data_IF_435152562350
#
_entry.id   IF_435152562350
#
_cell.length_a   1.000
_cell.length_b   1.000
_cell.length_c   1.000
_cell.angle_alpha   90.00
_cell.angle_beta   90.00
_cell.angle_gamma   90.00
#
_symmetry.space_group_name_H-M   'P 1'
#
loop_
_entity.id
_entity.type
_entity.pdbx_description
1 polymer ?
#
# COMPACT_ATOMS: atom_id res chain seq x y z
N UNK A 1 -13.83 2.15 4.85
CA UNK A 1 -13.88 2.41 3.85
C UNK A 1 -14.27 3.69 2.71
N UNK A 2 -13.43 3.26 1.32
CA UNK A 2 -13.44 4.56 1.08
C UNK A 2 -14.43 4.99 0.12
N UNK A 3 -15.23 6.14 -0.63
CA UNK A 3 -16.26 6.21 -1.45
C UNK A 3 -16.10 6.06 -2.49
N UNK A 4 -17.59 5.93 -2.88
CA UNK A 4 -17.98 4.99 -4.68
C UNK A 4 -17.33 6.17 -5.65
N UNK A 5 -16.52 5.73 -6.30
CA UNK A 5 -16.46 6.36 -7.32
C UNK A 5 -17.19 6.17 -8.45
N UNK A 6 -17.79 7.70 -9.26
CA UNK A 6 -18.40 7.21 -10.53
C UNK A 6 -17.94 6.96 -11.74
N UNK A 7 -16.48 6.80 -11.98
CA UNK A 7 -15.81 7.28 -13.15
C UNK A 7 -15.47 5.22 -13.24
N UNK A 8 -14.98 4.95 -14.61
CA UNK A 8 -14.63 3.93 -15.07
C UNK A 8 -13.55 3.03 -14.04
N UNK A 9 -13.75 1.90 -13.80
CA UNK A 9 -12.61 0.99 -13.04
C UNK A 9 -11.17 1.65 -13.26
N UNK A 10 -10.78 1.51 -14.43
CA UNK A 10 -9.92 1.30 -14.90
C UNK A 10 -9.20 3.41 -14.99
N UNK A 11 -10.31 3.94 -14.31
CA UNK A 11 -9.79 5.51 -14.23
C UNK A 11 -8.67 5.97 -13.02
N UNK A 12 -9.23 5.16 -11.72
CA UNK A 12 -8.17 5.61 -10.71
C UNK A 12 -8.01 3.97 -10.65
N UNK A 13 -6.39 4.22 -10.02
CA UNK A 13 -5.58 2.70 -9.14
C UNK A 13 -5.99 3.77 -7.86
N UNK A 14 -5.34 2.65 -6.71
CA UNK A 14 -5.59 2.94 -5.03
C UNK A 14 -3.79 2.28 -5.23
N UNK A 15 -2.87 2.43 -4.62
CA UNK A 15 -1.90 2.11 -3.99
C UNK A 15 -2.25 2.25 -2.28
N UNK A 16 -1.45 0.83 -1.47
CA UNK A 16 -1.95 1.03 -0.70
C UNK A 16 -0.68 0.62 0.27
N UNK A 17 -0.19 1.16 1.18
CA UNK A 17 0.70 0.91 1.97
C UNK A 17 0.77 0.85 3.55
N UNK A 18 1.43 -0.58 4.02
CA UNK A 18 0.99 -0.37 5.61
C UNK A 18 1.98 0.13 6.66
N UNK A 19 1.81 0.48 8.00
CA UNK A 19 3.20 1.31 8.64
C UNK A 19 2.42 0.66 10.10
N UNK A 20 3.05 0.72 11.13
CA UNK A 20 3.12 0.83 12.23
C UNK A 20 3.38 2.44 12.95
N UNK A 21 3.17 2.74 13.99
CA UNK A 21 3.75 3.74 14.78
C UNK A 21 4.50 3.44 15.93
N UNK A 22 5.76 3.89 16.04
CA UNK A 22 6.52 2.91 16.33
C UNK A 22 7.66 4.36 16.82
N UNK A 23 8.31 3.74 18.27
CA UNK A 23 9.14 4.96 18.94
C UNK A 23 10.32 4.43 18.06
N UNK A 24 11.02 5.25 17.17
CA UNK A 24 12.57 4.91 16.43
C UNK A 24 13.08 6.03 16.57
N UNK A 25 14.73 5.87 16.60
CA UNK A 25 15.85 6.96 16.27
C UNK A 25 15.70 7.50 15.08
N UNK A 26 16.56 7.97 14.91
CA UNK A 26 17.27 8.95 13.45
C UNK A 26 16.56 7.92 12.54
N UNK A 27 17.33 6.78 12.41
CA UNK A 27 17.47 5.67 11.44
C UNK A 27 16.49 5.85 10.48
N UNK A 28 16.91 4.96 9.25
CA UNK A 28 15.82 4.66 8.02
C UNK A 28 15.33 3.26 8.57
N UNK A 29 14.11 2.99 9.08
CA UNK A 29 13.44 1.83 9.39
C UNK A 29 12.21 1.76 8.30
N UNK A 30 12.16 0.21 8.05
CA UNK A 30 10.97 -0.55 7.51
C UNK A 30 10.71 -1.92 8.36
N UNK A 31 9.73 -2.02 7.89
CA UNK A 31 9.01 -3.30 8.71
C UNK A 31 9.16 -4.49 7.68
N UNK A 32 9.78 -5.90 7.44
CA UNK A 32 10.03 -6.40 6.84
C UNK A 32 8.59 -7.21 6.05
N UNK A 33 8.53 -7.90 4.97
CA UNK A 33 7.64 -8.77 4.39
C UNK A 33 5.94 -7.67 4.29
N UNK A 34 4.81 -8.72 4.61
CA UNK A 34 3.41 -7.98 4.38
C UNK A 34 3.07 -9.12 3.63
N UNK A 35 2.05 -9.37 3.35
CA UNK A 35 1.04 -9.86 2.53
C UNK A 35 -0.36 -9.44 2.51
N UNK A 36 -0.76 -9.34 1.27
CA UNK A 36 -2.20 -8.80 1.12
C UNK A 36 -3.26 -9.87 0.37
N UNK A 37 -4.15 -10.90 0.62
CA UNK A 37 -4.77 -11.54 0.47
C UNK A 37 -6.48 -11.32 -0.10
N UNK A 38 -6.49 -11.53 -1.04
CA UNK A 38 -8.00 -11.20 -1.70
C UNK A 38 -9.28 -12.18 -1.52
N UNK A 39 -9.85 -11.92 -0.60
CA UNK A 39 -11.07 -12.75 0.01
C UNK A 39 -12.81 -12.31 -0.49
N UNK A 40 -13.30 -12.92 -0.46
CA UNK A 40 -14.52 -12.58 -0.74
C UNK A 40 -15.56 -13.45 0.46
N UNK A 41 -17.01 -12.10 0.69
CA UNK A 41 -17.79 -12.42 1.62
C UNK A 41 -19.09 -12.05 0.98
N UNK A 42 -20.32 -11.63 2.00
CA UNK A 42 -21.53 -11.96 1.13
C UNK A 42 -21.86 -9.99 0.68
N UNK A 43 -20.81 -9.49 1.31
CA UNK A 43 -20.82 -7.94 0.58
C UNK A 43 -19.44 -7.83 -0.33
N UNK A 44 -18.92 -8.90 -0.65
CA UNK A 44 -17.77 -8.48 -2.04
C UNK A 44 -16.54 -8.78 -1.32
N UNK A 45 -15.90 -8.28 -2.49
CA UNK A 45 -14.46 -9.11 -2.28
C UNK A 45 -13.74 -7.52 -0.91
N UNK A 46 -13.13 -8.65 -1.01
CA UNK A 46 -12.13 -7.55 0.63
C UNK A 46 -10.90 -8.31 0.58
N UNK A 47 -9.50 -7.18 1.18
CA UNK A 47 -8.63 -7.48 1.37
C UNK A 47 -8.28 -7.92 2.77
N UNK A 48 -7.24 -8.85 3.26
CA UNK A 48 -6.55 -9.00 4.32
C UNK A 48 -5.46 -8.88 4.22
N UNK A 49 -4.76 -7.80 5.24
CA UNK A 49 -3.02 -7.87 5.41
C UNK A 49 -2.41 -8.28 6.55
N UNK A 50 -1.58 -9.12 6.55
CA UNK A 50 -1.22 -9.69 7.41
C UNK A 50 0.55 -9.47 7.05
N UNK A 51 1.27 -9.14 8.39
CA UNK A 51 2.85 -8.47 8.36
C UNK A 51 3.02 -9.00 9.84
N UNK A 52 4.62 -9.49 9.87
CA UNK A 52 5.60 -9.28 11.44
C UNK A 52 5.63 -8.05 11.95
N UNK A 53 6.75 -8.42 12.82
CA UNK A 53 7.04 -7.09 13.32
C UNK A 53 8.85 -7.08 13.64
N UNK A 54 9.10 -7.40 12.36
CA UNK A 54 10.75 -7.58 11.72
C UNK A 54 11.28 -6.21 11.21
N UNK A 55 11.68 -5.18 12.12
CA UNK A 55 12.38 -4.43 11.76
C UNK A 55 13.59 -4.37 10.97
N UNK A 56 14.02 -3.92 10.12
CA UNK A 56 15.09 -3.78 9.21
C UNK A 56 14.99 -2.05 9.33
N UNK A 57 16.57 -1.40 10.00
CA UNK A 57 16.69 0.09 9.69
C UNK A 57 18.55 0.43 9.77
N UNK A 58 18.69 1.46 9.42
CA UNK A 58 20.45 1.94 8.96
C UNK A 58 20.99 1.74 10.49
N UNK A 59 21.87 2.15 10.62
CA UNK A 59 22.88 1.98 11.47
C UNK A 59 23.62 3.39 11.60
N UNK A 60 22.99 4.14 11.50
CA UNK A 60 23.55 5.59 11.65
C UNK A 60 23.18 6.26 13.16
N UNK A 61 24.51 7.08 13.67
CA UNK A 61 24.74 7.34 15.03
C UNK A 61 24.08 8.92 14.83
N UNK A 62 22.82 8.51 15.99
CA UNK A 62 21.74 9.39 16.23
C UNK A 62 21.82 10.04 17.28
N UNK A 63 22.25 11.48 16.85
CA UNK A 63 22.23 12.53 18.69
C UNK A 63 20.95 12.73 18.78
N UNK A 64 19.72 12.77 18.66
CA UNK A 64 18.42 12.57 19.09
C UNK A 64 18.21 11.38 19.59
N UNK A 65 17.25 11.32 20.49
CA UNK A 65 16.64 10.36 21.19
C UNK A 65 15.41 9.58 20.20
N UNK A 66 14.85 8.77 20.87
CA UNK A 66 13.85 8.18 19.82
C UNK A 66 12.82 8.63 20.10
N UNK A 67 11.85 8.91 18.98
CA UNK A 67 10.70 9.40 19.02
C UNK A 67 9.70 8.57 17.88
N UNK A 68 7.89 8.55 18.32
CA UNK A 68 7.45 8.34 17.74
C UNK A 68 6.63 8.50 16.00
N UNK A 69 7.18 7.40 15.20
CA UNK A 69 7.15 7.69 13.87
C UNK A 69 6.42 6.67 13.00
N UNK A 70 6.10 7.09 11.80
CA UNK A 70 4.98 6.17 10.90
C UNK A 70 6.58 5.10 10.20
N UNK A 71 6.54 3.48 10.86
CA UNK A 71 7.25 3.04 10.18
C UNK A 71 6.33 1.79 9.32
N UNK A 72 7.02 2.02 7.66
CA UNK A 72 5.83 1.48 7.05
C UNK A 72 6.81 0.08 6.52
N UNK A 73 5.72 -0.71 5.86
CA UNK A 73 6.06 -2.33 5.62
C UNK A 73 6.70 -1.81 4.17
N UNK A 74 7.78 -2.89 3.80
CA UNK A 74 7.89 -3.11 2.71
C UNK A 74 7.09 -3.11 1.74
N UNK A 75 6.36 -4.18 2.11
CA UNK A 75 4.92 -4.19 1.10
C UNK A 75 4.25 -2.96 0.76
N UNK A 76 3.67 -2.76 -1.07
CA UNK A 76 3.43 -1.94 -1.07
C UNK A 76 2.51 -2.38 -2.80
N UNK A 77 1.08 -2.55 -2.21
CA UNK A 77 0.39 -3.25 -3.39
C UNK A 77 -0.51 -2.16 -4.64
N UNK A 78 -0.67 -1.92 -5.64
CA UNK A 78 -1.16 -1.57 -6.31
C UNK A 78 -3.13 -2.65 -6.76
N UNK A 79 -3.95 -1.69 -5.91
CA UNK A 79 -5.52 -2.53 -6.34
C UNK A 79 -6.36 -1.84 -7.46
N UNK A 80 -6.61 -2.76 -7.94
CA UNK A 80 -8.15 -2.31 -9.01
C UNK A 80 -8.66 -1.03 -8.48
N UNK A 81 -9.30 -0.14 -9.56
CA UNK A 81 -10.35 1.02 -9.06
C UNK A 81 -11.37 0.70 -8.94
N UNK A 82 -11.99 -0.80 -8.63
CA UNK A 82 -13.21 -0.39 -7.87
C UNK A 82 -13.79 -0.58 -6.02
N UNK A 83 -14.24 0.07 -6.25
CA UNK A 83 -14.74 1.54 -4.77
C UNK A 83 -15.93 0.78 -4.42
N UNK A 84 -16.06 -0.06 -3.24
CA UNK A 84 -15.43 0.29 -1.79
C UNK A 84 -14.41 -0.45 -1.76
N UNK A 85 -13.10 -0.09 -1.47
CA UNK A 85 -12.26 -0.61 -0.86
C UNK A 85 -12.11 -1.48 0.91
N UNK A 86 -12.37 -2.24 0.90
CA UNK A 86 -12.45 -2.90 1.88
C UNK A 86 -10.60 -3.71 2.85
N UNK A 87 -10.17 -3.10 3.33
CA UNK A 87 -9.04 -3.69 3.94
C UNK A 87 -9.24 -3.77 5.26
N UNK A 88 -8.85 -5.62 5.42
CA UNK A 88 -8.71 -5.63 6.82
C UNK A 88 -7.39 -5.76 7.49
N UNK A 89 -6.59 -4.90 8.69
CA UNK A 89 -5.11 -5.10 9.09
C UNK A 89 -5.29 -5.23 10.58
N UNK A 90 -4.27 -5.76 11.10
CA UNK A 90 -4.05 -6.50 12.25
C UNK A 90 -4.13 -5.28 13.27
N UNK A 91 -4.52 -5.86 14.73
CA UNK A 91 -4.37 -4.56 15.54
C UNK A 91 -2.87 -3.40 15.67
N UNK A 92 -3.03 -2.44 15.27
CA UNK A 92 -1.72 -1.14 16.06
C UNK A 92 -1.08 -1.13 13.99
N UNK A 93 -1.58 -1.81 13.13
CA UNK A 93 -1.49 -1.70 11.95
C UNK A 93 -1.99 -0.80 11.05
N UNK A 94 -1.75 0.48 10.27
CA UNK A 94 -2.43 1.21 9.69
C UNK A 94 -2.19 1.35 8.68
N UNK A 95 -3.29 1.33 7.24
CA UNK A 95 -3.45 1.60 6.27
C UNK A 95 -3.20 2.90 5.45
N UNK A 96 -2.65 3.32 4.62
CA UNK A 96 -2.43 4.74 3.95
C UNK A 96 -2.67 4.15 2.52
N UNK A 97 -3.86 5.03 2.42
CA UNK A 97 -4.14 4.91 0.50
C UNK A 97 -4.14 5.78 -0.21
N UNK A 98 -3.29 5.38 -1.24
CA UNK A 98 -3.34 6.80 -2.08
C UNK A 98 -3.58 6.27 -3.19
N UNK A 99 -4.46 7.80 -4.15
CA UNK A 99 -5.51 7.14 -5.37
C UNK A 99 -4.68 8.08 -6.15
N UNK A 100 -4.37 7.34 -7.34
CA UNK A 100 -3.72 7.78 -8.68
C UNK A 100 -4.95 8.00 -9.81
N UNK A 101 -4.68 9.00 -10.32
CA UNK A 101 -5.96 9.13 -11.48
C UNK A 101 -5.29 8.95 -12.62
N UNK A 102 -5.87 8.39 -14.00
CA UNK A 102 -5.06 8.62 -15.59
C UNK A 102 -5.38 9.82 -15.71
N UNK A 103 -3.87 10.56 -16.02
CA UNK A 103 -3.75 11.70 -16.81
C UNK A 103 -4.21 11.62 -18.50
N UNK A 104 -3.82 10.34 -18.92
CA UNK A 104 -3.57 10.04 -20.55
C UNK A 104 -3.84 9.05 -20.95
N UNK A 105 -3.97 8.03 -21.90
CA UNK A 105 -4.33 6.80 -22.36
C UNK A 105 -3.12 7.08 -23.61
N UNK A 106 -2.52 5.98 -23.56
CA UNK A 106 -1.08 6.07 -24.95
C UNK A 106 -1.35 4.62 -25.48
N UNK A 107 -1.43 4.51 -26.51
CA UNK A 107 -1.92 3.25 -27.72
C UNK A 107 -0.09 2.81 -27.42
N UNK A 108 -0.30 1.30 -27.64
CA UNK A 108 0.59 0.61 -27.70
C UNK A 108 1.67 0.77 -29.22
N UNK A 109 2.95 0.68 -29.04
CA UNK A 109 3.55 1.34 -30.31
C UNK A 109 3.09 0.09 -31.18
N UNK A 110 2.83 -0.28 -32.46
CA UNK A 110 2.98 -1.62 -33.09
C UNK A 110 4.02 -2.09 -33.45
N UNK A 111 4.22 -3.12 -32.93
CA UNK A 111 5.08 -4.41 -33.41
C UNK A 111 5.45 -4.14 -35.00
N UNK A 112 6.24 -3.77 -35.73
CA UNK A 112 6.33 -3.92 -36.97
C UNK A 112 6.28 -5.30 -37.22
N UNK A 113 6.09 -6.05 -38.30
CA UNK A 113 6.05 -7.43 -38.86
C UNK A 113 7.63 -7.45 -39.20
N UNK A 114 8.90 -7.82 -38.79
CA UNK A 114 10.02 -7.91 -39.65
C UNK A 114 9.44 -9.08 -40.50
N UNK A 115 10.07 -8.75 -41.56
CA UNK A 115 9.69 -9.31 -42.79
C UNK A 115 10.98 -10.01 -42.92
#
# INVERSE_FOLDING_TARGET
ELPISKMPPDYFKYEVAFFKEIEIDCNFAFLLGGKLEEKEDARGIYYEFSGGDELAQTMMLCKDGKKKRRVYYEFTKILPGVSPIRIITPKGVSAEIRMYERVKKIEAKKKGKSK
#
